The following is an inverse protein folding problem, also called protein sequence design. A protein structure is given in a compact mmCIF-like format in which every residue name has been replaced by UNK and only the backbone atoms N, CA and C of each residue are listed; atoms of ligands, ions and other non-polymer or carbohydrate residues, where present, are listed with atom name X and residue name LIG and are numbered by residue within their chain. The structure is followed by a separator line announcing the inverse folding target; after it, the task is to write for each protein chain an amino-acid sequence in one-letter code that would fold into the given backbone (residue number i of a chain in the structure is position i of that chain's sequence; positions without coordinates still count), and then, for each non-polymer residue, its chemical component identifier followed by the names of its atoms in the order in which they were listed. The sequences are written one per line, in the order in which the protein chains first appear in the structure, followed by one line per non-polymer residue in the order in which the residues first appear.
data_IF_126679865221
#
_entry.id   IF_126679865221
#
_cell.length_a   1.000
_cell.length_b   1.000
_cell.length_c   1.000
_cell.angle_alpha   90.00
_cell.angle_beta   90.00
_cell.angle_gamma   90.00
#
_symmetry.space_group_name_H-M   'P 1'
#
loop_
_entity.id
_entity.type
_entity.pdbx_description
1 polymer ?
#
# COMPACT_ATOMS: atom_id res chain seq x y z
N UNK A 1 23.03 3.86 9.61
CA UNK A 1 24.03 4.42 9.25
C UNK A 1 23.97 4.88 8.05
N UNK A 2 24.48 6.14 7.36
CA UNK A 2 23.78 7.07 6.51
C UNK A 2 24.70 6.80 5.32
N UNK A 3 23.94 6.44 3.94
CA UNK A 3 24.04 5.82 3.00
C UNK A 3 24.78 7.27 1.70
N UNK A 4 25.27 6.66 0.91
CA UNK A 4 25.89 7.59 0.36
C UNK A 4 26.03 7.25 -1.22
N UNK A 5 25.76 7.89 -2.08
CA UNK A 5 25.96 7.31 -3.77
C UNK A 5 27.17 8.18 -4.32
N UNK A 6 27.98 7.34 -5.17
CA UNK A 6 29.06 7.89 -5.62
C UNK A 6 28.93 7.65 -7.57
N UNK A 7 28.59 9.22 -7.79
CA UNK A 7 28.20 9.34 -8.73
C UNK A 7 29.01 8.89 -10.36
N UNK A 8 30.25 9.02 -10.17
CA UNK A 8 31.32 8.60 -10.79
C UNK A 8 30.99 6.78 -10.83
N UNK A 9 31.19 6.09 -9.68
CA UNK A 9 31.07 5.08 -9.97
C UNK A 9 30.01 4.05 -9.82
N UNK A 10 28.92 4.95 -9.91
CA UNK A 10 27.46 4.77 -10.24
C UNK A 10 27.16 3.27 -9.15
N UNK A 11 27.58 3.28 -7.89
CA UNK A 11 27.40 2.64 -6.79
C UNK A 11 26.53 3.09 -5.40
N UNK A 12 27.23 2.69 -4.48
CA UNK A 12 26.46 3.01 -2.92
C UNK A 12 27.95 3.25 -2.46
N UNK A 13 28.19 4.11 -1.31
CA UNK A 13 28.95 4.02 -0.38
C UNK A 13 28.80 4.00 0.77
N UNK A 14 29.00 2.67 2.10
CA UNK A 14 28.15 2.52 2.92
C UNK A 14 29.36 3.21 4.29
N UNK A 15 30.74 3.45 3.69
CA UNK A 15 31.39 4.12 4.36
C UNK A 15 31.64 5.19 5.11
N UNK A 16 32.35 5.94 6.10
CA UNK A 16 32.08 7.11 7.05
C UNK A 16 32.96 8.04 6.46
N UNK A 17 33.93 7.58 5.53
CA UNK A 17 34.87 8.13 4.86
C UNK A 17 35.11 8.02 3.65
N UNK A 18 36.10 8.70 2.88
CA UNK A 18 36.43 8.53 1.65
C UNK A 18 37.84 8.62 1.75
N UNK A 19 38.64 8.69 0.63
CA UNK A 19 40.05 8.87 0.15
C UNK A 19 39.90 9.48 -1.06
N UNK A 20 40.50 10.83 -0.97
CA UNK A 20 40.28 10.72 -2.42
C UNK A 20 42.53 11.57 -2.69
N UNK A 21 42.22 12.71 -4.20
CA UNK A 21 43.88 12.83 -4.33
C UNK A 21 43.79 14.38 -3.33
N UNK A 22 42.60 14.81 -2.56
CA UNK A 22 42.94 16.03 -2.25
C UNK A 22 42.82 15.57 -0.60
N UNK A 23 42.41 14.17 -0.13
CA UNK A 23 42.94 13.77 1.07
C UNK A 23 41.22 12.84 1.85
N UNK A 24 41.55 12.85 2.78
CA UNK A 24 40.79 11.74 3.83
C UNK A 24 39.35 13.07 4.07
N UNK A 25 38.15 12.41 3.51
CA UNK A 25 36.94 13.37 4.16
C UNK A 25 35.73 12.16 4.59
N UNK A 26 35.51 12.99 5.92
CA UNK A 26 34.64 11.68 7.02
C UNK A 26 32.83 12.40 6.28
N UNK A 27 32.29 11.70 6.09
CA UNK A 27 30.97 12.00 5.10
C UNK A 27 30.06 12.64 5.93
N UNK A 28 29.77 11.95 7.41
CA UNK A 28 29.02 12.96 8.04
C UNK A 28 29.53 13.86 8.72
N UNK A 29 30.16 14.55 8.08
CA UNK A 29 30.71 16.02 8.48
C UNK A 29 30.46 17.07 7.61
N UNK A 30 29.93 16.56 6.09
CA UNK A 30 29.93 17.24 5.13
C UNK A 30 28.87 17.37 4.40
N UNK A 31 28.28 18.64 3.99
CA UNK A 31 27.00 19.29 3.96
C UNK A 31 27.11 18.59 2.21
N UNK A 32 25.49 19.22 2.29
CA UNK A 32 25.31 18.36 0.58
C UNK A 32 26.19 19.00 -0.52
N UNK A 33 26.16 19.90 -0.52
CA UNK A 33 27.10 20.73 -1.33
C UNK A 33 28.76 20.29 -1.32
N UNK A 34 29.20 20.16 -0.34
CA UNK A 34 30.89 19.15 -0.24
C UNK A 34 30.61 18.41 -0.75
N UNK A 35 29.81 17.19 -0.57
CA UNK A 35 29.47 16.07 -0.62
C UNK A 35 28.94 15.76 -2.27
N UNK A 36 28.41 16.35 -2.65
CA UNK A 36 28.81 17.11 -4.08
C UNK A 36 29.37 17.24 -5.01
N UNK A 37 30.68 18.13 -4.56
CA UNK A 37 31.79 18.84 -4.99
C UNK A 37 32.69 17.31 -5.12
N UNK A 38 32.93 16.31 -4.17
CA UNK A 38 33.55 14.84 -4.26
C UNK A 38 32.95 13.96 -5.05
N UNK A 39 31.92 14.11 -5.72
CA UNK A 39 31.28 13.61 -6.62
C UNK A 39 30.11 12.37 -5.56
N UNK A 40 29.76 12.32 -4.67
CA UNK A 40 28.84 12.04 -3.47
C UNK A 40 27.12 13.07 -3.51
N UNK A 41 26.49 11.60 -3.35
CA UNK A 41 24.86 12.16 -2.97
C UNK A 41 24.47 11.70 -1.67
N UNK A 42 24.12 12.23 -0.57
CA UNK A 42 23.53 12.02 0.55
C UNK A 42 21.63 10.97 -0.21
N UNK A 43 21.78 10.16 0.41
CA UNK A 43 20.35 8.62 -0.01
C UNK A 43 19.55 9.25 1.46
N UNK A 44 18.38 9.59 0.95
CA UNK A 44 17.02 9.49 1.82
C UNK A 44 16.16 8.38 1.80
N UNK A 45 15.48 7.34 2.63
CA UNK A 45 14.92 6.26 2.87
C UNK A 45 13.32 6.82 2.89
N UNK A 46 12.50 6.16 2.08
CA UNK A 46 11.09 6.59 2.26
C UNK A 46 10.31 5.38 1.95
N UNK A 47 9.78 4.90 2.80
CA UNK A 47 8.66 3.86 3.11
C UNK A 47 7.35 3.44 2.41
N UNK A 48 7.45 2.35 1.21
CA UNK A 48 6.40 2.46 0.11
C UNK A 48 6.51 0.73 0.94
N UNK A 49 5.18 0.82 0.94
CA UNK A 49 4.29 -0.47 1.29
C UNK A 49 5.02 -2.36 1.16
N UNK A 50 5.73 -2.59 1.70
CA UNK A 50 6.76 -3.38 1.50
C UNK A 50 6.45 -4.60 1.12
N UNK A 51 5.33 -4.70 0.79
CA UNK A 51 4.90 -6.41 0.24
C UNK A 51 4.61 -6.59 -1.24
N UNK A 52 5.04 -5.44 -2.36
CA UNK A 52 5.08 -5.46 -3.76
C UNK A 52 5.85 -4.77 -4.38
N UNK A 53 6.71 -3.76 -3.97
CA UNK A 53 8.83 -3.57 -4.07
C UNK A 53 8.62 -2.91 -3.65
N UNK A 54 10.52 -2.86 -3.12
CA UNK A 54 11.33 -2.22 -2.49
C UNK A 54 11.97 -1.05 -3.69
N UNK A 55 10.91 -0.05 -4.06
CA UNK A 55 11.92 0.94 -4.55
C UNK A 55 12.30 1.86 -3.79
N UNK A 56 13.53 2.13 -4.25
CA UNK A 56 14.38 2.98 -3.46
C UNK A 56 14.40 4.83 -4.23
N UNK A 57 13.89 5.64 -4.25
CA UNK A 57 14.16 7.09 -4.74
C UNK A 57 15.66 8.03 -4.15
N UNK A 58 16.01 8.12 -5.39
CA UNK A 58 17.30 8.74 -5.11
C UNK A 58 16.98 10.14 -6.08
N UNK A 59 17.23 11.68 -4.76
CA UNK A 59 17.60 12.38 -6.13
C UNK A 59 18.66 12.65 -6.43
N UNK A 60 19.42 12.81 -7.97
CA UNK A 60 20.28 13.19 -8.93
C UNK A 60 20.11 13.91 -8.72
N UNK A 61 21.04 15.45 -8.74
CA UNK A 61 20.93 16.48 -9.17
C UNK A 61 19.79 17.18 -9.77
N UNK A 62 19.00 17.13 -8.58
CA UNK A 62 17.17 17.60 -9.14
C UNK A 62 16.33 16.97 -9.45
N UNK A 63 17.03 15.57 -10.19
CA UNK A 63 15.81 14.66 -10.66
C UNK A 63 15.90 13.15 -9.90
N UNK A 64 14.70 12.85 -9.54
CA UNK A 64 14.34 11.64 -8.84
C UNK A 64 14.66 10.15 -9.61
N UNK A 65 15.62 9.74 -9.52
CA UNK A 65 15.52 8.15 -10.04
C UNK A 65 15.48 7.02 -9.02
N UNK A 66 14.57 6.66 -9.53
CA UNK A 66 14.41 5.10 -8.67
C UNK A 66 15.12 4.29 -9.21
N UNK A 67 15.56 3.00 -8.03
CA UNK A 67 16.03 1.84 -7.95
C UNK A 67 15.48 0.92 -7.57
N UNK A 68 15.41 -0.49 -8.26
CA UNK A 68 14.66 -1.44 -7.67
C UNK A 68 15.36 -2.33 -6.87
N UNK A 69 15.61 -2.46 -5.72
CA UNK A 69 16.28 -3.47 -5.43
C UNK A 69 16.12 -4.37 -4.73
N UNK A 70 14.94 -5.18 -4.69
CA UNK A 70 14.74 -6.12 -4.46
C UNK A 70 13.02 -6.85 -5.08
N UNK A 71 13.12 -7.53 -6.23
CA UNK A 71 11.89 -7.93 -6.87
C UNK A 71 11.61 -9.64 -5.95
N UNK A 72 10.83 -9.58 -5.32
CA UNK A 72 10.62 -10.75 -4.75
C UNK A 72 9.82 -11.29 -5.82
N UNK A 73 9.86 -12.33 -6.35
CA UNK A 73 9.36 -13.42 -7.52
C UNK A 73 7.84 -13.00 -7.97
N UNK A 74 7.79 -11.12 -8.86
CA UNK A 74 6.40 -11.10 -9.18
C UNK A 74 5.67 -12.33 -9.70
N UNK A 75 4.89 -13.17 -8.15
CA UNK A 75 3.92 -13.84 -8.75
C UNK A 75 3.26 -12.67 -9.33
N UNK A 76 2.27 -12.32 -10.86
CA UNK A 76 2.00 -11.22 -11.39
C UNK A 76 0.40 -10.96 -10.31
N UNK A 77 0.53 -9.48 -10.13
CA UNK A 77 -0.58 -9.41 -8.95
C UNK A 77 -1.82 -8.99 -10.19
N UNK A 78 -2.20 -10.19 -10.54
CA UNK A 78 -3.29 -10.37 -11.17
C UNK A 78 -4.82 -10.26 -11.09
N UNK A 79 -5.38 -9.86 -11.88
CA UNK A 79 -6.93 -9.30 -11.37
C UNK A 79 -7.50 -10.22 -10.85
N UNK A 80 -7.27 -11.41 -10.58
CA UNK A 80 -7.99 -12.46 -9.76
C UNK A 80 -7.03 -12.10 -8.62
N UNK A 81 -6.18 -11.42 -7.96
CA UNK A 81 -5.64 -11.46 -6.92
C UNK A 81 -6.51 -10.38 -6.14
N UNK A 82 -6.47 -9.49 -7.23
CA UNK A 82 -6.91 -7.86 -6.92
C UNK A 82 -8.24 -8.19 -6.21
N UNK A 83 -9.34 -8.92 -7.48
CA UNK A 83 -10.26 -9.20 -7.02
C UNK A 83 -10.73 -10.60 -5.82
N UNK A 84 -9.71 -11.24 -4.94
CA UNK A 84 -9.47 -12.33 -4.21
C UNK A 84 -9.37 -11.00 -2.94
N UNK A 85 -8.43 -9.80 -3.01
CA UNK A 85 -8.02 -8.72 -1.83
C UNK A 85 -8.88 -7.81 -1.63
N UNK A 86 -9.41 -7.47 -2.43
CA UNK A 86 -11.13 -6.85 -2.33
C UNK A 86 -12.39 -7.61 -1.73
N UNK A 87 -12.16 -8.82 -1.63
CA UNK A 87 -13.44 -9.76 -1.08
C UNK A 87 -13.15 -10.34 0.11
N UNK A 88 -11.58 -10.19 0.53
CA UNK A 88 -11.44 -10.09 1.95
C UNK A 88 -11.45 -9.07 2.78
N UNK A 89 -10.32 -7.92 2.15
CA UNK A 89 -10.72 -6.77 3.04
C UNK A 89 -12.60 -6.02 3.45
N UNK A 90 -13.66 -6.80 1.72
CA UNK A 90 -14.74 -5.89 2.33
C UNK A 90 -15.77 -6.91 3.12
N UNK A 91 -15.18 -8.43 3.16
CA UNK A 91 -15.79 -9.59 3.61
C UNK A 91 -15.46 -9.03 5.50
N UNK A 92 -14.21 -8.71 5.80
CA UNK A 92 -14.03 -8.34 7.52
C UNK A 92 -14.32 -6.57 8.05
N UNK A 93 -14.36 -5.90 6.83
CA UNK A 93 -15.36 -4.81 7.16
C UNK A 93 -16.49 -4.87 7.29
N UNK A 94 -17.55 -6.10 7.00
CA UNK A 94 -18.62 -6.45 7.06
C UNK A 94 -18.99 -7.17 8.44
N UNK A 95 -18.17 -8.23 8.56
CA UNK A 95 -17.81 -8.78 9.51
C UNK A 95 -17.90 -8.28 11.49
N UNK A 96 -16.62 -7.31 10.79
CA UNK A 96 -16.53 -6.43 11.92
C UNK A 96 -17.69 -5.50 12.50
N UNK A 97 -18.29 -5.04 11.17
CA UNK A 97 -19.68 -4.43 12.06
C UNK A 97 -20.40 -5.06 12.39
N UNK A 98 -20.44 -6.36 11.81
CA UNK A 98 -21.89 -7.49 12.51
C UNK A 98 -21.61 -7.53 13.64
N UNK A 99 -19.98 -7.50 14.24
CA UNK A 99 -19.49 -8.40 15.15
C UNK A 99 -20.14 -7.35 16.56
N UNK A 100 -19.96 -5.87 15.77
CA UNK A 100 -20.55 -5.12 16.85
C UNK A 100 -21.93 -4.72 17.46
N UNK A 101 -22.50 -5.61 16.59
CA UNK A 101 -23.62 -6.00 16.98
C UNK A 101 -23.80 -7.24 17.81
N UNK A 102 -22.85 -8.10 18.33
CA UNK A 102 -23.13 -9.64 19.06
C UNK A 102 -23.14 -10.76 17.84
N UNK A 103 -23.59 -10.33 16.71
CA UNK A 103 -23.57 -11.52 16.15
C UNK A 103 -21.49 -12.29 14.96
N UNK A 104 -21.73 -13.76 15.26
CA UNK A 104 -20.83 -14.55 14.91
C UNK A 104 -19.83 -13.41 13.25
N UNK A 105 -20.90 -12.78 12.17
CA UNK A 105 -19.90 -12.29 10.94
C UNK A 105 -21.47 -12.00 10.19
N UNK A 106 -21.55 -11.38 9.07
CA UNK A 106 -22.24 -10.65 8.01
C UNK A 106 -23.90 -11.68 7.89
N UNK A 107 -22.93 -12.80 7.34
CA UNK A 107 -24.52 -14.46 7.31
C UNK A 107 -25.43 -14.29 8.54
N UNK A 108 -24.54 -14.36 9.64
CA UNK A 108 -25.04 -14.76 10.87
C UNK A 108 -25.92 -13.47 10.73
N UNK A 109 -25.85 -12.41 11.13
CA UNK A 109 -26.62 -10.96 11.14
C UNK A 109 -27.68 -11.07 10.20
N UNK A 110 -27.27 -11.23 8.37
CA UNK A 110 -28.57 -10.98 7.47
C UNK A 110 -29.73 -11.96 7.48
N UNK A 111 -29.27 -13.33 7.85
CA UNK A 111 -29.94 -14.81 8.09
C UNK A 111 -31.15 -14.54 8.92
N UNK A 112 -31.45 -13.34 9.70
CA UNK A 112 -32.46 -12.98 10.48
C UNK A 112 -33.30 -12.41 9.58
N UNK A 113 -33.28 -12.23 8.56
CA UNK A 113 -34.10 -11.36 7.55
C UNK A 113 -35.34 -12.61 6.87
N UNK A 114 -35.32 -13.85 6.87
CA UNK A 114 -35.70 -14.74 5.87
C UNK A 114 -37.00 -15.17 6.76
N UNK A 115 -37.16 -14.73 8.33
CA UNK A 115 -38.01 -15.74 9.37
C UNK A 115 -38.53 -14.60 10.17
N UNK A 116 -39.80 -14.53 10.51
CA UNK A 116 -40.36 -13.53 11.31
C UNK A 116 -40.07 -13.97 12.95
N UNK A 117 -39.53 -12.69 13.26
CA UNK A 117 -38.64 -12.69 14.77
C UNK A 117 -37.98 -11.36 15.24
N UNK A 118 -37.91 -11.31 16.57
CA UNK A 118 -37.14 -10.07 17.15
C UNK A 118 -35.79 -9.33 16.36
N UNK A 119 -35.56 -9.86 15.59
CA UNK A 119 -34.20 -9.45 15.10
C UNK A 119 -34.67 -9.06 13.16
N UNK A 120 -35.54 -9.01 12.96
CA UNK A 120 -36.02 -9.31 11.26
C UNK A 120 -35.34 -8.56 10.44
N UNK A 121 -35.83 -6.60 11.45
CA UNK A 121 -35.43 -5.88 10.43
C UNK A 121 -34.50 -5.12 10.55
N UNK A 122 -33.68 -5.56 11.54
CA UNK A 122 -32.36 -5.41 11.99
C UNK A 122 -31.36 -6.66 10.75
N UNK A 123 -32.04 -7.67 10.69
CA UNK A 123 -31.49 -8.85 10.05
C UNK A 123 -31.64 -8.15 7.59
N UNK A 124 -32.32 -7.96 8.02
CA UNK A 124 -33.05 -7.32 6.40
C UNK A 124 -31.87 -5.71 6.16
N UNK A 125 -31.91 -5.01 7.42
CA UNK A 125 -30.43 -4.16 6.92
C UNK A 125 -29.44 -4.53 6.83
N UNK A 126 -29.01 -5.11 7.79
CA UNK A 126 -27.75 -5.96 7.21
C UNK A 126 -27.74 -6.67 6.09
N UNK A 127 -28.83 -7.18 5.98
CA UNK A 127 -29.18 -8.04 4.07
C UNK A 127 -28.65 -7.04 3.05
N UNK A 128 -29.09 -5.85 3.47
CA UNK A 128 -29.53 -4.42 2.57
C UNK A 128 -28.08 -4.08 2.34
N UNK A 129 -27.80 -3.91 3.35
CA UNK A 129 -25.96 -2.80 3.41
C UNK A 129 -25.10 -4.22 2.89
N UNK A 130 -24.63 -4.91 3.69
CA UNK A 130 -23.90 -5.98 2.49
C UNK A 130 -24.40 -6.13 1.02
N UNK A 131 -25.28 -6.07 -0.07
CA UNK A 131 -25.33 -6.11 -0.77
C UNK A 131 -24.84 -4.45 -1.26
N UNK A 132 -25.13 -3.04 -0.90
CA UNK A 132 -24.54 -2.08 -0.98
C UNK A 132 -23.04 -2.33 -0.95
N UNK A 133 -22.42 -2.67 -0.22
CA UNK A 133 -21.06 -2.60 0.32
C UNK A 133 -20.72 -3.67 -1.38
N UNK A 134 -21.03 -5.10 -1.59
CA UNK A 134 -20.46 -5.54 -2.65
C UNK A 134 -20.71 -5.07 -4.08
N UNK A 135 -21.80 -4.62 -4.58
CA UNK A 135 -22.14 -3.50 -5.68
C UNK A 135 -21.44 -2.67 -5.78
N UNK A 136 -20.82 -1.50 -4.70
CA UNK A 136 -19.84 -0.63 -4.77
C UNK A 136 -18.57 -1.32 -5.20
N UNK A 137 -18.07 -2.53 -4.45
CA UNK A 137 -16.63 -3.06 -4.57
C UNK A 137 -17.04 -3.56 -6.21
N UNK A 138 -17.46 -4.25 -6.04
CA UNK A 138 -17.56 -4.30 -7.95
C UNK A 138 -17.65 -3.32 -8.81
N UNK A 139 -18.10 -2.66 -8.76
CA UNK A 139 -17.92 -1.09 -9.29
C UNK A 139 -17.53 -0.58 -9.44
N UNK A 140 -16.49 -0.19 -8.87
CA UNK A 140 -15.10 -0.10 -8.53
C UNK A 140 -13.96 -0.69 -9.44
N UNK A 141 -14.09 -1.70 -9.30
CA UNK A 141 -13.34 -3.01 -9.92
C UNK A 141 -13.95 -2.90 -11.18
N UNK A 142 -14.98 -2.71 -12.09
CA UNK A 142 -15.07 -2.51 -13.26
C UNK A 142 -15.05 -1.52 -13.54
N UNK A 143 -15.35 -0.01 -13.11
CA UNK A 143 -14.51 0.95 -13.77
C UNK A 143 -12.97 1.27 -13.84
N UNK A 144 -12.10 0.19 -12.66
CA UNK A 144 -11.02 0.50 -13.39
C UNK A 144 -10.54 -0.39 -14.09
N UNK A 145 -11.65 -1.47 -14.89
CA UNK A 145 -10.83 -1.84 -16.55
C UNK A 145 -9.89 -2.80 -16.26
N UNK A 146 -9.50 -2.15 -18.00
CA UNK A 146 -8.12 -2.74 -18.08
C UNK A 146 -6.74 -1.95 -17.45
N UNK A 147 -6.87 -1.58 -16.32
CA UNK A 147 -5.68 -0.69 -15.76
C UNK A 147 -4.75 -2.13 -15.11
N UNK A 148 -3.65 -1.44 -14.80
CA UNK A 148 -2.46 -2.90 -14.30
C UNK A 148 -3.13 -2.91 -13.12
N UNK A 149 -3.64 -3.95 -12.69
CA UNK A 149 -4.40 -4.06 -11.11
C UNK A 149 -3.10 -3.87 -9.76
N UNK A 150 -1.98 -3.72 -10.22
CA UNK A 150 -0.75 -3.25 -9.13
C UNK A 150 -0.75 -2.09 -8.84
N UNK A 151 -1.97 -0.91 -9.58
CA UNK A 151 -1.78 0.31 -9.59
C UNK A 151 -2.88 0.64 -8.93
N UNK A 152 -3.92 -0.01 -8.68
CA UNK A 152 -5.02 0.08 -7.93
C UNK A 152 -5.23 0.28 -6.86
N UNK A 153 -5.63 0.81 -5.96
CA UNK A 153 -5.59 1.54 -4.63
C UNK A 153 -7.32 0.86 -4.02
N UNK A 154 -6.78 -0.24 -3.29
CA UNK A 154 -8.16 -0.39 -2.71
C UNK A 154 -8.61 0.17 -0.92
N UNK A 155 -8.01 0.82 -0.88
CA UNK A 155 -8.04 1.80 0.59
C UNK A 155 -8.44 3.19 0.01
N UNK A 156 -8.70 3.22 -1.15
CA UNK A 156 -9.66 4.39 -1.70
C UNK A 156 -11.55 4.11 -2.05
N UNK A 157 -11.24 2.38 -2.04
CA UNK A 157 -12.37 1.83 -1.99
C UNK A 157 -12.99 1.77 -0.91
N UNK A 158 -12.48 1.39 0.29
CA UNK A 158 -12.63 1.46 1.83
C UNK A 158 -13.42 2.26 2.43
N UNK A 159 -12.51 3.44 2.75
CA UNK A 159 -13.01 5.14 2.62
C UNK A 159 -14.78 4.86 2.21
N UNK A 160 -14.45 4.53 0.88
CA UNK A 160 -16.13 4.81 0.17
C UNK A 160 -17.03 4.21 0.32
N UNK A 161 -16.58 2.87 1.18
CA UNK A 161 -18.00 1.45 1.68
C UNK A 161 -19.06 2.80 2.01
N UNK A 162 -20.01 2.19 1.64
CA UNK A 162 -21.41 2.67 2.43
C UNK A 162 -20.96 2.27 4.29
N UNK A 163 -22.00 3.25 4.85
CA UNK A 163 -22.36 2.87 6.08
C UNK A 163 -23.93 1.81 6.69
N UNK A 164 -23.79 1.42 7.47
CA UNK A 164 -24.76 1.07 7.71
C UNK A 164 -25.80 1.55 8.71
N UNK A 165 -26.69 1.42 7.67
CA UNK A 165 -28.00 2.23 7.98
C UNK A 165 -29.21 1.19 8.93
N UNK A 166 -29.20 1.37 9.95
CA UNK A 166 -30.61 0.64 11.16
C UNK A 166 -31.20 1.18 12.08
#
# INVERSE_FOLDING_TARGET
MKKYFDKKEKRFVFDSYVTTDDGIFYLDRLSKEELNKIGLLPVVEVQINPDYQTVEYKEVDGEYVAQIIETKSIQEYTKEKLIQEFKDRAGEYLDKKAQEHGYDNILSASSYAGYENDFQEEGKAFGVWKSKVWKTGYMFLAEKGDQDPSTINLDELLEGLPELEI
#
